data_IF_566933534278
#
_entry.id   IF_566933534278
#
_cell.length_a   1.000
_cell.length_b   1.000
_cell.length_c   1.000
_cell.angle_alpha   90.00
_cell.angle_beta   90.00
_cell.angle_gamma   90.00
#
_symmetry.space_group_name_H-M   'P 1'
#
loop_
_entity.id
_entity.type
_entity.pdbx_description
1 polymer ?
#
# COMPACT_ATOMS: atom_id res chain seq x y z
N UNK A 1 -17.96 -14.76 64.36
CA UNK A 1 -18.82 -13.74 62.97
C UNK A 1 -17.33 -13.75 62.24
N UNK A 2 -17.52 -14.10 60.54
CA UNK A 2 -16.52 -14.27 59.94
C UNK A 2 -16.63 -13.18 58.69
N UNK A 3 -16.14 -12.03 58.65
CA UNK A 3 -15.78 -10.66 57.32
C UNK A 3 -14.98 -11.24 56.66
N UNK A 4 -15.33 -11.76 55.47
CA UNK A 4 -14.96 -11.78 54.26
C UNK A 4 -14.42 -10.95 53.60
N UNK A 5 -13.38 -10.24 53.18
CA UNK A 5 -12.67 -9.37 52.60
C UNK A 5 -12.74 -10.01 51.22
N UNK A 6 -13.86 -8.73 50.71
CA UNK A 6 -13.80 -9.15 48.73
C UNK A 6 -12.62 -8.56 48.07
N UNK A 7 -11.68 -9.14 47.49
CA UNK A 7 -10.51 -8.26 47.33
C UNK A 7 -11.47 -8.16 45.41
N UNK A 8 -11.45 -6.83 45.42
CA UNK A 8 -11.56 -5.98 43.89
C UNK A 8 -10.20 -6.72 43.00
N UNK A 9 -11.18 -7.15 42.04
CA UNK A 9 -10.03 -7.72 41.28
C UNK A 9 -9.77 -7.02 40.17
N UNK A 10 -8.88 -5.92 40.65
CA UNK A 10 -8.85 -5.19 39.29
C UNK A 10 -8.81 -5.78 37.57
N UNK A 11 -9.43 -5.30 36.52
CA UNK A 11 -9.58 -5.43 35.52
C UNK A 11 -8.42 -6.09 34.79
N UNK A 12 -8.89 -6.91 34.84
CA UNK A 12 -7.77 -8.34 34.21
C UNK A 12 -7.60 -7.79 32.69
N UNK A 13 -6.95 -7.18 32.22
CA UNK A 13 -6.53 -6.90 31.06
C UNK A 13 -6.59 -8.03 29.85
N UNK A 14 -7.75 -8.49 29.22
CA UNK A 14 -7.99 -9.63 28.45
C UNK A 14 -6.66 -9.87 27.43
N UNK A 15 -5.38 -10.06 27.88
CA UNK A 15 -3.95 -10.67 26.92
C UNK A 15 -4.74 -11.50 26.06
N UNK A 16 -5.20 -11.64 24.73
CA UNK A 16 -5.57 -12.62 24.14
C UNK A 16 -4.28 -13.02 23.70
N UNK A 17 -4.13 -13.98 24.11
CA UNK A 17 -2.39 -14.75 23.66
C UNK A 17 -2.81 -14.47 21.94
N UNK A 18 -1.62 -13.74 21.42
CA UNK A 18 -1.19 -13.79 20.07
C UNK A 18 -1.23 -15.12 19.64
N UNK A 19 -2.30 -15.59 18.45
CA UNK A 19 -2.37 -17.05 17.99
C UNK A 19 -0.58 -17.09 17.97
N UNK A 20 -0.22 -18.38 18.23
CA UNK A 20 0.96 -18.92 17.76
C UNK A 20 1.69 -19.01 16.66
N UNK A 21 1.19 -18.02 15.86
CA UNK A 21 1.74 -17.75 14.43
C UNK A 21 2.90 -17.27 14.44
N UNK A 22 4.12 -18.41 14.06
CA UNK A 22 5.24 -17.98 13.78
C UNK A 22 5.97 -16.99 12.53
N UNK A 23 6.55 -16.16 12.98
CA UNK A 23 6.99 -15.38 11.71
C UNK A 23 7.83 -15.88 10.38
N UNK A 24 7.14 -15.99 9.78
CA UNK A 24 7.22 -17.03 8.72
C UNK A 24 7.79 -15.81 7.53
N UNK A 25 7.29 -14.81 7.55
CA UNK A 25 8.15 -14.14 6.36
C UNK A 25 9.25 -13.71 6.73
N UNK A 26 10.50 -14.14 5.83
CA UNK A 26 12.09 -13.59 5.99
C UNK A 26 11.88 -12.31 5.10
N UNK A 27 12.99 -11.67 5.06
CA UNK A 27 13.88 -10.23 4.23
C UNK A 27 12.76 -10.45 2.67
N UNK A 28 13.82 -11.29 1.79
CA UNK A 28 13.65 -11.51 0.98
C UNK A 28 11.80 -12.17 0.67
N UNK A 29 10.66 -12.32 0.80
CA UNK A 29 9.17 -12.28 1.32
C UNK A 29 9.40 -11.03 0.97
N UNK A 30 9.60 -10.25 2.43
CA UNK A 30 9.09 -8.92 2.65
C UNK A 30 9.64 -7.65 1.39
N UNK A 31 10.49 -7.96 0.67
CA UNK A 31 11.53 -7.56 -0.52
C UNK A 31 10.36 -7.36 -1.72
N UNK A 32 10.45 -9.06 -2.26
CA UNK A 32 9.64 -9.38 -3.21
C UNK A 32 8.13 -8.38 -2.91
N UNK A 33 7.30 -9.12 -1.84
CA UNK A 33 6.05 -8.24 -1.76
C UNK A 33 6.24 -6.94 -2.12
N UNK A 34 7.14 -5.80 -1.58
CA UNK A 34 7.16 -4.53 -1.76
C UNK A 34 7.39 -4.36 -3.28
N UNK A 35 8.30 -5.06 -3.76
CA UNK A 35 8.61 -4.87 -5.28
C UNK A 35 7.16 -4.99 -6.28
N UNK A 36 6.70 -6.35 -6.25
CA UNK A 36 5.32 -6.58 -6.62
C UNK A 36 4.16 -5.58 -6.50
N UNK A 37 4.33 -4.71 -4.94
CA UNK A 37 3.25 -3.74 -4.82
C UNK A 37 3.74 -2.93 -5.20
N UNK A 38 4.94 -2.12 -5.83
CA UNK A 38 5.28 -1.30 -7.13
C UNK A 38 4.42 -1.33 -8.17
N UNK A 39 4.31 -2.53 -8.67
CA UNK A 39 4.26 -3.14 -9.89
C UNK A 39 4.88 -2.47 -11.26
N UNK A 40 6.02 -2.40 -11.52
CA UNK A 40 7.04 -1.49 -12.41
C UNK A 40 6.23 -1.72 -13.70
N UNK A 41 5.27 -2.44 -14.45
CA UNK A 41 5.10 -2.97 -15.56
C UNK A 41 3.90 -1.59 -15.63
N UNK A 42 2.75 -1.32 -14.32
CA UNK A 42 1.93 -0.22 -14.56
C UNK A 42 2.70 1.36 -14.58
N UNK A 43 4.06 1.31 -14.24
CA UNK A 43 4.99 2.70 -13.56
C UNK A 43 5.63 3.10 -15.06
N UNK A 44 5.81 2.17 -15.57
CA UNK A 44 6.55 1.93 -17.11
C UNK A 44 5.33 2.58 -18.05
N UNK A 45 4.44 2.02 -18.39
CA UNK A 45 3.20 2.17 -18.97
C UNK A 45 2.71 3.92 -18.99
N UNK A 46 2.69 4.03 -17.55
CA UNK A 46 1.84 5.68 -17.30
C UNK A 46 3.24 6.01 -17.43
N UNK A 47 4.60 6.39 -17.24
CA UNK A 47 5.50 6.98 -17.31
C UNK A 47 5.87 7.44 -19.10
N UNK A 48 5.35 6.58 -20.08
CA UNK A 48 5.66 6.33 -21.41
C UNK A 48 4.57 7.43 -21.78
N UNK A 49 3.17 7.15 -21.52
CA UNK A 49 1.57 8.40 -21.92
C UNK A 49 1.92 9.31 -20.92
N UNK A 50 2.59 9.85 -20.23
CA UNK A 50 2.33 11.05 -19.29
C UNK A 50 3.73 11.87 -19.92
N UNK A 51 4.79 11.25 -20.27
CA UNK A 51 5.79 12.06 -20.59
C UNK A 51 5.68 13.04 -21.86
N UNK A 52 4.85 12.81 -22.69
CA UNK A 52 4.37 13.98 -23.95
C UNK A 52 3.85 15.27 -23.30
N UNK A 53 2.84 15.03 -22.14
CA UNK A 53 2.41 16.27 -21.29
C UNK A 53 3.02 16.90 -21.07
N UNK A 54 4.27 16.42 -20.03
CA UNK A 54 5.57 17.40 -19.98
C UNK A 54 6.90 17.83 -20.64
N UNK A 55 6.77 18.39 -21.78
CA UNK A 55 7.55 18.71 -22.88
C UNK A 55 8.36 19.71 -22.23
N UNK A 56 9.78 19.04 -22.49
CA UNK A 56 10.44 20.39 -22.42
C UNK A 56 11.28 19.72 -20.55
N UNK A 57 10.52 18.59 -19.73
CA UNK A 57 10.66 18.15 -18.29
C UNK A 57 11.86 17.53 -18.48
N UNK A 58 13.30 17.69 -17.45
CA UNK A 58 14.05 16.52 -17.37
C UNK A 58 13.97 15.44 -16.16
N UNK A 59 13.48 14.22 -16.98
CA UNK A 59 13.37 13.02 -15.91
C UNK A 59 14.29 12.87 -14.94
N UNK A 60 15.73 12.78 -15.57
CA UNK A 60 16.67 12.40 -14.21
C UNK A 60 16.61 13.54 -13.03
N UNK A 61 16.57 14.40 -13.36
CA UNK A 61 16.11 15.52 -12.01
C UNK A 61 15.39 15.47 -11.64
N UNK A 62 13.89 15.28 -11.73
CA UNK A 62 12.44 14.60 -11.34
C UNK A 62 12.71 13.89 -10.30
N UNK A 63 13.37 12.19 -10.85
CA UNK A 63 13.95 11.11 -10.88
C UNK A 63 14.39 11.09 -9.08
N UNK A 64 15.26 12.67 -9.35
CA UNK A 64 16.62 12.82 -8.16
C UNK A 64 15.50 13.06 -6.59
N UNK A 65 14.97 14.28 -7.22
CA UNK A 65 14.03 15.21 -6.48
C UNK A 65 12.84 14.03 -5.25
N UNK A 66 12.22 12.96 -6.44
CA UNK A 66 11.09 12.08 -6.31
C UNK A 66 11.89 11.14 -4.94
N UNK A 67 13.18 10.46 -5.68
CA UNK A 67 13.66 9.61 -4.72
C UNK A 67 14.38 10.52 -2.94
N UNK A 68 15.40 11.75 -3.40
CA UNK A 68 15.67 12.60 -2.49
C UNK A 68 14.09 12.69 -1.37
N UNK A 69 13.15 13.04 -1.75
CA UNK A 69 12.19 13.21 -0.82
C UNK A 69 11.21 11.84 0.17
N UNK A 70 11.37 10.71 -1.10
CA UNK A 70 10.87 9.50 -0.53
C UNK A 70 11.88 8.83 0.58
N UNK A 71 13.31 9.13 0.81
CA UNK A 71 14.15 8.12 1.40
C UNK A 71 13.73 8.79 3.07
N UNK A 72 13.81 10.32 3.68
CA UNK A 72 13.31 10.41 4.85
C UNK A 72 12.11 10.14 5.46
N UNK A 73 11.21 9.49 4.46
CA UNK A 73 9.43 9.25 4.91
C UNK A 73 9.81 7.44 4.99
N UNK A 74 10.41 6.93 3.92
CA UNK A 74 11.44 5.52 4.50
C UNK A 74 11.79 5.47 5.33
N UNK A 75 12.56 6.34 6.14
CA UNK A 75 13.19 5.63 7.32
C UNK A 75 12.25 6.17 8.73
N UNK A 76 11.82 6.89 8.88
CA UNK A 76 11.11 7.60 9.67
C UNK A 76 9.85 6.26 10.14
N UNK A 77 9.56 5.66 8.56
CA UNK A 77 8.81 4.10 8.57
C UNK A 77 9.55 3.08 9.07
N UNK A 78 10.80 2.96 9.05
CA UNK A 78 11.54 2.07 9.37
C UNK A 78 11.61 2.05 10.61
N UNK A 79 12.08 3.44 11.36
CA UNK A 79 12.35 3.38 12.42
C UNK A 79 11.15 3.14 13.92
N UNK A 80 10.26 3.97 13.07
CA UNK A 80 8.26 3.19 13.49
C UNK A 80 8.47 1.97 14.04
N UNK A 81 8.83 0.96 12.83
CA UNK A 81 8.44 -0.49 12.71
C UNK A 81 9.40 -1.03 13.51
N UNK A 82 10.85 -0.18 13.71
CA UNK A 82 11.70 -1.03 14.47
C UNK A 82 11.44 -0.90 15.83
N UNK A 83 10.99 0.06 16.34
CA UNK A 83 10.53 0.73 17.73
C UNK A 83 9.10 0.35 18.53
N UNK A 84 8.18 -0.29 17.10
CA UNK A 84 6.69 -0.39 17.47
C UNK A 84 6.76 -1.81 16.73
N UNK A 85 6.97 -3.04 16.87
CA UNK A 85 6.83 -4.10 16.01
C UNK A 85 5.97 -4.99 16.18
N UNK A 86 4.63 -4.44 15.95
CA UNK A 86 2.63 -4.90 16.28
C UNK A 86 2.74 -5.01 15.42
N UNK A 87 1.45 -5.97 14.59
CA UNK A 87 0.45 -6.22 13.62
C UNK A 87 -0.32 -4.80 14.03
N UNK A 88 -0.49 -3.85 12.89
CA UNK A 88 -1.55 -2.88 13.12
C UNK A 88 -1.11 -1.70 11.57
N UNK A 89 -0.18 -1.41 11.48
CA UNK A 89 0.06 -0.57 10.75
C UNK A 89 -0.07 0.74 10.91
N UNK A 90 -0.64 1.78 10.45
CA UNK A 90 0.14 2.98 10.66
C UNK A 90 -1.26 3.45 11.72
N UNK A 91 -2.26 2.91 11.72
CA UNK A 91 -3.26 3.01 13.02
C UNK A 91 -2.55 2.86 14.25
N UNK A 92 -0.99 1.80 14.49
CA UNK A 92 -0.54 1.63 15.56
C UNK A 92 0.52 2.74 15.61
N UNK A 93 1.31 3.29 14.66
CA UNK A 93 2.22 4.08 14.55
C UNK A 93 1.49 5.75 15.34
N UNK A 94 0.15 6.09 14.48
CA UNK A 94 -0.15 7.39 14.72
C UNK A 94 -0.91 7.27 16.02
N UNK A 95 -1.58 6.41 16.78
CA UNK A 95 -2.36 6.21 17.63
C UNK A 95 -1.56 6.39 19.15
N UNK A 96 -0.36 6.07 18.75
CA UNK A 96 0.83 6.03 19.81
C UNK A 96 1.27 7.22 19.74
N UNK A 97 1.79 8.25 18.99
CA UNK A 97 2.35 9.54 18.87
C UNK A 97 1.46 10.87 19.21
N UNK A 98 0.06 10.49 18.28
CA UNK A 98 -0.75 11.83 18.06
C UNK A 98 -2.02 11.32 19.34
N UNK A 99 -2.80 10.09 18.99
CA UNK A 99 -3.94 9.43 20.18
C UNK A 99 -4.84 9.09 18.72
N UNK A 100 -5.64 8.17 19.58
CA UNK A 100 -6.91 7.49 19.29
C UNK A 100 -7.45 8.04 18.15
N UNK A 101 -7.66 9.16 18.26
CA UNK A 101 -8.83 9.86 17.45
C UNK A 101 -8.19 9.82 15.61
N UNK A 102 -6.89 10.69 15.99
CA UNK A 102 -5.79 11.06 14.82
C UNK A 102 -5.75 9.71 14.00
N UNK A 103 -5.16 8.38 14.86
CA UNK A 103 -5.47 7.11 14.10
C UNK A 103 -6.10 6.78 13.79
N UNK A 104 -7.11 7.14 14.31
CA UNK A 104 -8.66 6.47 13.68
C UNK A 104 -8.71 6.80 12.31
N UNK A 105 -8.62 8.29 12.27
CA UNK A 105 -9.06 9.47 11.05
C UNK A 105 -7.93 8.82 10.37
N UNK A 106 -6.54 8.68 10.10
CA UNK A 106 -5.57 8.42 9.21
C UNK A 106 -5.99 6.82 8.64
N UNK A 107 -6.18 6.07 9.59
CA UNK A 107 -6.44 4.94 8.97
C UNK A 107 -7.84 4.82 7.71
N UNK A 108 -8.94 5.67 8.11
CA UNK A 108 -10.09 5.96 7.31
C UNK A 108 -9.51 6.51 6.37
N UNK A 109 -9.29 7.33 6.64
CA UNK A 109 -8.53 8.06 4.83
C UNK A 109 -7.82 7.14 4.29
N UNK A 110 -6.65 6.36 4.80
CA UNK A 110 -6.12 5.63 4.10
C UNK A 110 -7.21 4.51 3.77
N UNK A 111 -7.87 3.72 4.31
CA UNK A 111 -9.39 2.81 3.36
C UNK A 111 -9.69 3.23 2.46
N UNK A 112 -10.14 4.89 2.56
CA UNK A 112 -10.96 5.04 1.04
C UNK A 112 -10.04 5.16 0.10
N UNK A 113 -8.89 5.71 0.41
CA UNK A 113 -7.88 5.36 -0.53
C UNK A 113 -7.75 4.37 -1.16
N UNK A 114 -7.38 3.43 -0.80
CA UNK A 114 -7.64 1.69 -1.26
C UNK A 114 -9.00 1.38 -1.62
N UNK A 115 -10.49 2.09 -1.47
CA UNK A 115 -11.20 2.12 -2.41
C UNK A 115 -10.82 2.84 -3.72
N UNK A 116 -10.66 3.98 -3.77
CA UNK A 116 -10.29 4.61 -5.05
C UNK A 116 -9.36 3.80 -5.84
N UNK A 117 -8.22 3.45 -5.17
CA UNK A 117 -7.14 2.95 -5.94
C UNK A 117 -7.33 1.39 -5.86
N UNK A 118 -8.33 1.01 -5.52
CA UNK A 118 -8.57 -0.42 -6.29
C UNK A 118 -9.53 -0.69 -7.65
N UNK A 119 -10.24 1.15 -8.20
CA UNK A 119 -10.82 0.97 -9.49
C UNK A 119 -9.95 1.41 -10.07
N UNK A 120 -8.85 2.57 -9.97
CA UNK A 120 -8.24 3.13 -10.98
C UNK A 120 -7.17 1.88 -11.71
N UNK A 121 -6.47 1.00 -11.25
CA UNK A 121 -5.66 0.19 -12.18
C UNK A 121 -6.48 -0.80 -12.84
N UNK A 122 -7.78 -1.03 -11.92
CA UNK A 122 -8.27 -2.26 -13.06
C UNK A 122 -9.14 -1.77 -14.44
N UNK A 123 -9.33 0.10 -14.07
CA UNK A 123 -9.89 0.45 -15.15
C UNK A 123 -8.48 0.31 -16.36
N UNK A 124 -7.43 0.89 -15.44
CA UNK A 124 -6.45 0.37 -16.82
C UNK A 124 -6.08 -0.57 -17.45
N UNK A 125 -6.24 -1.48 -16.50
CA UNK A 125 -6.18 -2.96 -17.21
C UNK A 125 -6.65 -3.16 -18.02
N UNK A 126 -8.05 -2.89 -17.84
CA UNK A 126 -9.16 -3.01 -18.96
C UNK A 126 -8.77 -1.93 -20.56
N UNK A 127 -8.33 -0.65 -20.51
CA UNK A 127 -8.08 0.23 -21.45
C UNK A 127 -6.96 -0.33 -21.83
N UNK A 128 -5.93 -0.71 -21.15
CA UNK A 128 -4.36 -0.47 -21.80
C UNK A 128 -3.89 -1.72 -21.81
N UNK A 129 -4.67 -2.63 -21.06
CA UNK A 129 -4.37 -4.44 -21.11
C UNK A 129 -4.43 -4.97 -22.16
N UNK A 130 -6.15 -5.12 -21.66
CA UNK A 130 -7.55 -6.22 -22.19
C UNK A 130 -7.52 -5.47 -23.93
N UNK A 131 -7.85 -4.23 -24.00
CA UNK A 131 -8.27 -3.57 -25.50
C UNK A 131 -7.72 -3.46 -26.11
N UNK A 132 -6.44 -3.29 -26.17
CA UNK A 132 -4.83 -3.44 -27.39
C UNK A 132 -4.83 -4.78 -27.69
N UNK A 133 -5.12 -5.53 -26.40
CA UNK A 133 -4.13 -7.45 -26.47
C UNK A 133 -5.53 -8.02 -27.59
N UNK A 134 -6.58 -7.60 -27.44
CA UNK A 134 -7.50 -7.80 -28.71
C UNK A 134 -7.94 -7.16 -29.52
N UNK A 135 -7.03 -6.11 -29.60
CA UNK A 135 -7.12 -5.81 -31.17
C UNK A 135 -6.07 -6.04 -32.12
N UNK A 136 -4.83 -6.39 -31.40
CA UNK A 136 -3.73 -7.23 -32.22
C UNK A 136 -4.03 -8.46 -32.35
N UNK A 137 -4.70 -9.20 -31.66
CA UNK A 137 -5.01 -10.89 -31.79
C UNK A 137 -5.88 -10.28 -32.90
N UNK A 138 -6.58 -9.43 -33.13
CA UNK A 138 -7.87 -9.49 -34.36
C UNK A 138 -7.30 -9.16 -35.29
N UNK A 139 -6.36 -8.21 -35.23
CA UNK A 139 -4.94 -7.25 -36.17
C UNK A 139 -4.12 -8.67 -37.07
N UNK A 140 -3.91 -9.81 -36.17
CA UNK A 140 -3.01 -10.87 -36.54
C UNK A 140 -4.16 -12.36 -37.03
N UNK A 141 -5.18 -12.37 -36.95
CA UNK A 141 -5.92 -13.05 -36.91
C UNK A 141 -6.64 -12.66 -38.38
N UNK A 142 -6.79 -11.30 -39.28
CA UNK A 142 -7.37 -11.26 -40.22
C UNK A 142 -8.76 -10.53 -40.22
N UNK A 143 -9.08 -10.68 -38.72
CA UNK A 143 -10.53 -10.17 -38.92
C UNK A 143 -10.61 -8.76 -38.31
N UNK A 144 -10.29 -7.83 -39.40
CA UNK A 144 -10.32 -6.47 -38.94
C UNK A 144 -11.91 -5.98 -39.68
N UNK A 145 -12.67 -5.73 -38.49
CA UNK A 145 -13.52 -5.04 -38.69
C UNK A 145 -13.54 -3.82 -38.96
N UNK A 146 -13.04 -3.56 -40.16
CA UNK A 146 -12.99 -2.00 -41.21
C UNK A 146 -14.20 -1.98 -41.72
N UNK A 147 -15.06 -2.19 -41.85
CA UNK A 147 -16.34 -2.02 -42.66
C UNK A 147 -17.38 -0.66 -41.97
N UNK A 148 -17.57 0.32 -42.41
CA UNK A 148 -18.36 1.46 -41.95
C UNK A 148 -17.54 2.41 -40.68
#
# INVERSE_FOLDING_TARGET
MAGRSQSITAPRTFTRKATGLVRQAGIFDVLVYNVNFISVGLMVALMVLIIPSYAGGNIYLSLLFCALLALPTACVYAFLSAAMPRSGGDYVYVSRVLGPAAGMMGSWNMTIWWILYGGVPSAFLATYGVAPFCRVLAAMTGNTGQDG
#
